data_IF_797797126482
#
_entry.id   IF_797797126482
#
_cell.length_a   1.000
_cell.length_b   1.000
_cell.length_c   1.000
_cell.angle_alpha   90.00
_cell.angle_beta   90.00
_cell.angle_gamma   90.00
#
_symmetry.space_group_name_H-M   'P 1'
#
loop_
_entity.id
_entity.type
_entity.pdbx_description
1 polymer ?
#
# COMPACT_ATOMS: atom_id res chain seq x y z
N UNK A 1 15.05 7.18 -1.56
CA UNK A 1 15.14 6.99 -3.01
C UNK A 1 14.33 7.20 -3.93
N UNK A 2 14.30 7.56 -5.08
CA UNK A 2 13.52 8.55 -6.10
C UNK A 2 12.37 7.47 -6.25
N UNK A 3 10.95 8.49 -6.41
CA UNK A 3 9.49 7.18 -6.67
C UNK A 3 9.42 6.68 -7.95
N UNK A 4 10.71 7.05 -8.87
CA UNK A 4 10.27 6.44 -10.47
C UNK A 4 11.77 5.22 -10.44
N UNK A 5 12.52 5.16 -9.64
CA UNK A 5 13.22 3.91 -9.53
C UNK A 5 13.03 2.91 -9.23
N UNK A 6 11.46 3.32 -7.88
CA UNK A 6 10.76 2.25 -7.06
C UNK A 6 9.72 1.41 -7.97
N UNK A 7 9.93 1.74 -8.86
CA UNK A 7 8.38 2.17 -10.05
C UNK A 7 9.64 0.78 -10.82
N UNK A 8 10.53 0.98 -11.04
CA UNK A 8 11.29 0.06 -12.21
C UNK A 8 11.86 -0.81 -11.68
N UNK A 9 12.26 -0.79 -10.27
CA UNK A 9 12.84 -1.79 -9.69
C UNK A 9 11.54 -3.00 -9.38
N UNK A 10 10.32 -2.32 -9.38
CA UNK A 10 8.83 -3.05 -9.18
C UNK A 10 8.43 -3.60 -10.27
N UNK A 11 9.02 -3.35 -11.34
CA UNK A 11 8.74 -3.88 -12.40
C UNK A 11 10.04 -4.95 -12.94
N UNK A 12 10.76 -4.45 -12.68
CA UNK A 12 12.20 -5.47 -12.81
C UNK A 12 11.85 -6.76 -12.18
N UNK A 13 11.27 -6.75 -10.53
CA UNK A 13 11.47 -7.70 -9.67
C UNK A 13 10.08 -8.44 -10.35
N UNK A 14 9.21 -7.88 -11.11
CA UNK A 14 8.23 -8.63 -11.42
C UNK A 14 7.96 -10.33 -12.41
N UNK A 15 7.31 -11.44 -12.21
CA UNK A 15 7.43 -12.54 -12.76
C UNK A 15 7.53 -11.85 -14.66
N UNK A 16 8.33 -12.56 -15.39
CA UNK A 16 8.98 -12.26 -16.63
C UNK A 16 7.27 -13.07 -17.54
N UNK A 17 6.30 -13.28 -17.20
CA UNK A 17 5.62 -13.70 -18.26
C UNK A 17 4.44 -13.33 -18.98
N UNK A 18 5.22 -11.79 -19.36
CA UNK A 18 4.77 -11.07 -20.56
C UNK A 18 3.59 -10.52 -20.37
N UNK A 19 3.00 -10.62 -18.94
CA UNK A 19 1.65 -9.87 -18.66
C UNK A 19 1.69 -8.95 -17.41
N UNK A 20 2.12 -9.93 -16.30
CA UNK A 20 2.60 -8.81 -15.11
C UNK A 20 3.36 -7.63 -15.06
N UNK A 21 4.45 -7.68 -15.69
CA UNK A 21 5.56 -6.38 -15.78
C UNK A 21 4.56 -5.06 -16.52
N UNK A 22 3.77 -5.71 -17.20
CA UNK A 22 2.58 -4.15 -18.04
C UNK A 22 1.44 -4.26 -17.22
N UNK A 23 0.96 -5.06 -16.38
CA UNK A 23 -0.11 -4.96 -15.43
C UNK A 23 0.81 -3.88 -14.53
N UNK A 24 2.08 -4.19 -13.71
CA UNK A 24 2.47 -2.90 -13.28
C UNK A 24 2.44 -1.66 -13.17
N UNK A 25 2.77 -2.05 -14.93
CA UNK A 25 3.67 -0.80 -15.17
C UNK A 25 2.43 0.20 -15.79
N UNK A 26 1.26 -0.20 -15.80
CA UNK A 26 -0.33 0.40 -15.92
C UNK A 26 -0.86 0.81 -15.07
N UNK A 27 -0.53 0.31 -13.78
CA UNK A 27 -0.95 1.16 -12.19
C UNK A 27 0.11 2.01 -11.75
N UNK A 28 1.02 1.86 -12.27
CA UNK A 28 2.16 2.65 -11.68
C UNK A 28 2.54 3.86 -11.50
N UNK A 29 1.66 4.56 -12.17
CA UNK A 29 1.46 6.46 -12.11
C UNK A 29 0.36 6.67 -10.81
N UNK A 30 -0.78 5.65 -10.53
CA UNK A 30 -1.41 5.63 -9.16
C UNK A 30 -0.64 5.51 -7.99
N UNK A 31 0.28 4.77 -7.66
CA UNK A 31 0.96 4.71 -6.58
C UNK A 31 2.40 5.60 -6.44
N UNK A 32 2.65 6.36 -7.74
CA UNK A 32 3.65 7.39 -7.69
C UNK A 32 2.12 8.61 -7.05
N UNK A 33 1.41 8.86 -7.48
CA UNK A 33 0.16 10.26 -7.29
C UNK A 33 0.26 9.33 -5.76
N UNK A 34 -0.17 8.32 -5.30
CA UNK A 34 -0.02 8.49 -3.49
C UNK A 34 1.04 8.68 -2.69
N UNK A 35 2.21 7.84 -3.19
CA UNK A 35 3.03 8.09 -2.14
C UNK A 35 3.60 9.57 -2.65
N UNK A 36 3.74 10.37 -3.16
CA UNK A 36 3.30 12.05 -3.36
C UNK A 36 2.80 12.45 -2.54
N UNK A 37 1.62 11.92 -1.68
CA UNK A 37 1.20 12.55 -0.54
C UNK A 37 1.57 12.24 0.69
N UNK A 38 2.48 11.33 0.69
CA UNK A 38 3.07 10.85 1.76
C UNK A 38 4.38 11.89 2.24
N UNK A 39 5.12 11.87 3.06
CA UNK A 39 6.18 12.66 3.66
C UNK A 39 7.94 12.15 2.68
N UNK A 40 7.64 10.55 3.09
CA UNK A 40 8.88 10.23 3.13
C UNK A 40 9.05 8.78 1.77
N UNK A 41 10.26 8.55 1.17
CA UNK A 41 9.91 8.12 -0.05
C UNK A 41 10.42 6.11 0.66
N UNK A 42 10.70 6.36 1.90
CA UNK A 42 11.06 5.00 2.43
C UNK A 42 10.35 5.40 3.85
N UNK A 43 9.70 4.01 4.12
CA UNK A 43 9.66 3.84 5.69
C UNK A 43 9.84 2.25 5.96
N UNK A 44 10.17 2.70 7.14
CA UNK A 44 10.94 1.58 8.44
C UNK A 44 9.32 0.60 8.75
N UNK A 45 9.32 -0.81 8.48
CA UNK A 45 8.13 -1.63 9.00
C UNK A 45 8.38 -2.59 9.42
N UNK A 46 7.84 -2.85 10.35
CA UNK A 46 8.12 -3.97 11.46
C UNK A 46 7.61 -5.57 10.96
N UNK A 47 8.55 -5.93 11.00
CA UNK A 47 8.68 -7.74 10.60
C UNK A 47 9.23 -8.71 11.54
N UNK A 48 8.87 -10.06 11.06
CA UNK A 48 9.02 -10.67 11.88
C UNK A 48 10.23 -11.26 11.19
N UNK A 49 10.99 -12.30 11.89
CA UNK A 49 12.47 -12.84 10.88
C UNK A 49 12.07 -14.09 9.73
N UNK A 50 10.91 -14.44 9.98
CA UNK A 50 10.54 -14.89 8.59
C UNK A 50 10.04 -14.04 7.61
N UNK A 51 10.26 -12.20 7.78
CA UNK A 51 9.98 -11.39 6.93
C UNK A 51 8.31 -11.31 6.52
N UNK A 52 7.52 -11.85 7.42
CA UNK A 52 6.02 -11.34 7.78
C UNK A 52 6.28 -9.99 7.93
N UNK A 53 5.14 -8.72 7.94
CA UNK A 53 4.50 -7.83 8.59
C UNK A 53 3.67 -7.62 9.63
N UNK A 54 4.53 -6.91 10.97
CA UNK A 54 3.70 -7.03 11.51
C UNK A 54 2.12 -6.04 11.43
N UNK A 55 1.33 -7.38 11.79
CA UNK A 55 0.53 -6.37 11.79
C UNK A 55 -0.76 -6.62 13.10
N UNK A 56 -1.28 -5.03 13.69
CA UNK A 56 -2.00 -4.64 14.44
C UNK A 56 -3.45 -4.11 14.18
N UNK A 57 -4.04 -5.06 15.06
CA UNK A 57 -5.74 -5.08 15.28
C UNK A 57 -6.52 -4.15 16.16
N UNK A 58 -6.34 -2.91 15.38
CA UNK A 58 -7.04 -1.57 16.71
C UNK A 58 -8.74 -2.55 16.75
N UNK A 59 -9.53 -1.82 18.11
CA UNK A 59 -10.64 -2.35 18.78
C UNK A 59 -10.82 -0.99 19.31
N UNK A 60 -12.07 -0.46 18.60
CA UNK A 60 -12.07 0.49 19.36
C UNK A 60 -13.35 0.09 20.05
N UNK A 61 -12.80 0.94 21.71
CA UNK A 61 -13.75 0.12 22.71
C UNK A 61 -15.05 1.13 23.17
N UNK A 62 -15.50 2.21 22.09
CA UNK A 62 -16.61 3.06 21.74
C UNK A 62 -17.64 2.72 20.54
N UNK A 63 -17.39 1.91 19.82
CA UNK A 63 -17.64 1.72 18.94
C UNK A 63 -17.66 0.05 19.06
N UNK A 64 -18.98 -0.90 19.25
CA UNK A 64 -18.37 -2.50 19.73
C UNK A 64 -18.92 -2.98 18.06
N UNK A 65 -17.43 -3.78 17.99
CA UNK A 65 -17.55 -4.50 16.85
C UNK A 65 -16.82 -4.20 15.50
N UNK A 66 -16.44 -2.91 15.88
CA UNK A 66 -15.49 -2.70 14.41
C UNK A 66 -13.66 -3.21 14.69
N UNK A 67 -13.61 -4.24 14.61
CA UNK A 67 -11.77 -4.31 14.63
C UNK A 67 -11.70 -3.56 13.53
N UNK A 68 -9.70 -3.82 13.41
CA UNK A 68 -9.46 -2.95 12.47
C UNK A 68 -7.77 -3.25 12.22
N UNK A 69 -7.24 -4.05 11.31
CA UNK A 69 -6.03 -4.63 11.15
C UNK A 69 -4.85 -3.62 10.46
N UNK A 70 -4.32 -3.57 10.90
CA UNK A 70 -3.46 -1.73 10.65
C UNK A 70 -2.08 -2.85 10.45
N UNK A 71 -1.15 -1.68 9.48
CA UNK A 71 -0.14 -2.19 9.34
C UNK A 71 0.77 -0.33 9.22
N UNK A 72 1.66 -0.71 10.40
CA UNK A 72 2.81 1.00 10.65
C UNK A 72 4.11 1.33 9.78
N UNK A 73 4.08 2.20 8.82
CA UNK A 73 4.66 2.47 8.45
C UNK A 73 5.64 3.67 9.05
N UNK A 74 7.09 3.62 9.88
CA UNK A 74 7.54 4.75 10.56
C UNK A 74 8.57 5.45 9.87
N UNK A 75 8.56 6.64 10.37
CA UNK A 75 9.46 7.20 9.05
C UNK A 75 11.34 7.30 9.79
N UNK A 76 11.51 6.52 10.89
CA UNK A 76 13.01 6.41 11.57
C UNK A 76 13.09 4.89 11.53
N UNK A 77 13.71 4.13 11.67
CA UNK A 77 14.78 3.10 12.45
C UNK A 77 14.26 3.50 13.98
N UNK A 78 14.66 4.42 14.31
CA UNK A 78 14.46 4.69 16.49
C UNK A 78 13.08 4.74 16.49
N UNK A 79 11.88 5.67 15.66
CA UNK A 79 10.42 5.41 16.14
C UNK A 79 10.05 4.08 15.67
N UNK A 80 10.28 3.33 14.97
CA UNK A 80 9.68 1.64 15.09
C UNK A 80 10.58 0.57 16.18
N UNK A 81 11.71 1.43 16.16
CA UNK A 81 12.35 -0.14 17.33
C UNK A 81 11.57 0.77 18.68
N UNK A 82 11.21 2.06 19.11
CA UNK A 82 10.49 2.50 20.83
C UNK A 82 9.42 1.71 20.43
N UNK A 83 8.75 1.40 19.16
CA UNK A 83 7.32 1.15 19.41
C UNK A 83 7.09 -0.32 20.24
N UNK A 84 6.04 -0.24 21.05
CA UNK A 84 5.73 -1.14 22.14
C UNK A 84 5.79 -2.70 21.65
N UNK A 85 4.88 -2.82 20.08
CA UNK A 85 5.73 -4.40 19.79
C UNK A 85 7.40 -4.74 19.34
N UNK A 86 7.82 -3.78 19.14
CA UNK A 86 9.22 -4.07 18.64
C UNK A 86 10.46 -4.08 20.14
N UNK A 87 9.56 -4.04 21.56
CA UNK A 87 10.50 -4.16 22.82
C UNK A 87 9.77 -5.17 23.69
N UNK A 88 8.56 -5.86 23.19
CA UNK A 88 8.13 -6.92 23.25
C UNK A 88 8.41 -8.47 22.84
N UNK A 89 8.71 -8.22 21.64
CA UNK A 89 9.04 -9.21 20.84
C UNK A 89 10.20 -9.29 20.18
N UNK A 90 11.50 -10.11 20.37
CA UNK A 90 13.04 -9.85 19.86
C UNK A 90 13.13 -10.53 18.59
N UNK A 91 12.01 -11.12 17.92
CA UNK A 91 11.95 -11.75 16.94
C UNK A 91 11.59 -10.53 15.75
N UNK A 92 11.19 -9.47 16.33
CA UNK A 92 10.81 -8.38 15.48
C UNK A 92 11.66 -7.68 14.87
N UNK A 93 12.27 -6.68 13.92
CA UNK A 93 12.94 -6.14 13.33
C UNK A 93 12.30 -5.13 12.33
N UNK A 94 12.95 -3.61 12.38
CA UNK A 94 12.57 -2.89 11.64
C UNK A 94 13.23 -2.61 10.34
N UNK A 95 12.40 -2.82 9.58
CA UNK A 95 13.06 -2.84 7.70
C UNK A 95 13.02 -1.60 6.88
N UNK A 96 13.57 -0.97 6.50
CA UNK A 96 13.55 -0.02 5.33
C UNK A 96 12.61 -0.68 4.09
N UNK A 97 11.56 0.03 3.99
CA UNK A 97 10.66 -0.41 2.79
C UNK A 97 10.81 0.91 1.88
N UNK A 98 10.51 0.65 0.33
CA UNK A 98 10.37 1.89 -0.40
C UNK A 98 8.74 2.18 -0.50
N UNK A 99 7.99 3.33 -0.69
CA UNK A 99 6.92 3.85 -0.37
C UNK A 99 6.40 3.05 -1.72
N UNK A 100 6.94 2.74 -2.77
CA UNK A 100 5.94 2.48 -3.81
C UNK A 100 5.65 0.98 -3.87
N UNK A 101 7.28 -0.22 -3.14
CA UNK A 101 6.64 -1.00 -2.65
C UNK A 101 5.84 -1.87 -1.84
N UNK A 102 5.65 -0.68 -0.72
CA UNK A 102 4.95 -0.77 0.50
C UNK A 102 3.08 -0.58 0.43
N UNK A 103 3.02 0.06 -0.73
CA UNK A 103 1.76 0.76 -1.19
C UNK A 103 1.30 -0.34 -2.58
N UNK A 104 2.00 -1.63 -3.60
CA UNK A 104 1.72 -2.30 -3.86
C UNK A 104 1.86 -3.74 -2.98
N UNK A 105 2.46 -3.95 -2.50
CA UNK A 105 2.16 -5.18 -1.08
C UNK A 105 0.87 -5.38 -0.56
N UNK A 106 0.06 -4.08 -0.43
CA UNK A 106 -0.86 -3.76 0.65
C UNK A 106 -2.41 -4.33 -0.10
N UNK A 107 -1.64 -4.97 -1.82
CA UNK A 107 -2.87 -5.43 -2.22
C UNK A 107 -3.22 -6.54 -2.27
N UNK A 108 -1.96 -7.35 -1.96
CA UNK A 108 -0.94 -8.59 -1.75
C UNK A 108 -1.67 -8.97 -0.34
N UNK A 109 -1.80 -8.28 0.55
CA UNK A 109 -2.14 -8.90 1.87
C UNK A 109 -3.48 -8.80 2.42
N UNK A 110 -4.25 -10.26 2.46
CA UNK A 110 -5.23 -10.48 3.16
C UNK A 110 -5.55 -10.00 4.13
N UNK A 111 -6.68 -9.84 4.66
CA UNK A 111 -6.57 -9.47 6.20
C UNK A 111 -6.12 -8.18 6.98
N UNK A 112 -5.73 -7.07 5.98
CA UNK A 112 -4.96 -5.91 6.32
C UNK A 112 -6.03 -5.06 5.28
N UNK A 113 -6.64 -4.01 6.80
CA UNK A 113 -7.61 -3.08 6.34
C UNK A 113 -6.89 -1.76 5.98
N UNK A 114 -5.46 -1.29 6.28
CA UNK A 114 -5.03 -0.25 5.92
C UNK A 114 -3.51 -0.09 6.67
N UNK A 115 -2.69 0.80 5.70
CA UNK A 115 -1.77 1.44 6.28
C UNK A 115 -1.69 2.83 6.88
N UNK A 116 -0.99 2.70 7.91
CA UNK A 116 -0.46 4.22 8.51
C UNK A 116 0.44 4.31 8.49
N UNK A 117 1.05 5.58 7.80
CA UNK A 117 2.29 6.10 7.63
C UNK A 117 2.15 7.58 8.67
N UNK A 118 3.79 7.13 9.61
CA UNK A 118 3.68 8.45 10.83
C UNK A 118 4.61 9.19 9.68
N UNK A 119 4.65 10.72 10.20
CA UNK A 119 5.10 11.81 8.93
C UNK A 119 6.41 12.25 9.69
N UNK A 120 6.15 12.54 11.25
CA UNK A 120 7.32 13.06 12.22
C UNK A 120 7.64 12.19 13.13
N UNK A 121 9.28 12.16 13.53
CA UNK A 121 9.07 11.23 14.43
C UNK A 121 9.16 11.79 15.96
N UNK A 122 8.82 10.71 16.50
CA UNK A 122 7.94 11.15 18.28
C UNK A 122 6.45 11.62 18.36
N UNK A 123 6.24 11.48 17.36
CA UNK A 123 4.84 12.16 17.07
C UNK A 123 3.46 10.82 16.64
N UNK A 124 3.34 10.25 17.20
CA UNK A 124 2.66 9.33 17.13
C UNK A 124 0.85 9.60 16.63
N UNK A 125 0.76 11.00 16.55
CA UNK A 125 -0.74 11.59 16.64
C UNK A 125 -1.21 12.32 14.94
N UNK A 126 -0.04 12.05 14.18
CA UNK A 126 0.45 12.46 12.80
C UNK A 126 0.03 11.58 11.77
N UNK A 127 -0.49 10.52 12.06
CA UNK A 127 -0.37 9.43 10.89
C UNK A 127 -1.06 9.84 8.81
N UNK A 128 -0.55 9.70 8.07
CA UNK A 128 -1.34 9.03 6.94
C UNK A 128 -2.14 7.45 6.98
N UNK A 129 -3.55 7.55 7.27
CA UNK A 129 -4.31 6.36 6.22
C UNK A 129 -4.39 6.35 5.15
N UNK A 130 -3.72 5.07 4.67
CA UNK A 130 -4.08 4.46 3.54
C UNK A 130 -4.79 3.07 3.62
N UNK A 131 -6.12 3.29 3.27
CA UNK A 131 -7.12 1.88 2.97
C UNK A 131 -6.74 1.48 2.22
N UNK A 132 -6.84 -0.11 2.17
CA UNK A 132 -6.69 -0.94 1.16
C UNK A 132 -8.25 -1.10 0.15
N UNK A 133 -8.90 -0.87 0.61
CA UNK A 133 -10.41 -0.86 -0.25
C UNK A 133 -10.60 0.76 -0.87
N UNK A 134 -10.02 1.92 -0.42
CA UNK A 134 -9.54 3.33 -1.34
C UNK A 134 -8.44 2.93 -2.17
N UNK A 135 -7.44 2.66 -2.27
CA UNK A 135 -6.28 2.26 -3.21
C UNK A 135 -6.80 0.78 -4.63
N UNK A 136 -7.46 -0.13 -4.06
CA UNK A 136 -8.35 -0.98 -4.98
C UNK A 136 -9.73 -0.12 -5.91
N UNK A 137 -10.42 0.63 -4.96
CA UNK A 137 -11.46 0.86 -5.87
C UNK A 137 -10.44 2.61 -6.93
N UNK A 138 -9.68 2.77 -6.62
CA UNK A 138 -8.31 3.75 -7.14
C UNK A 138 -8.23 3.34 -8.19
N UNK A 139 -7.57 1.81 -8.61
CA UNK A 139 -7.12 0.45 -9.60
C UNK A 139 -7.88 0.72 -10.36
N UNK A 140 -9.29 0.29 -10.24
CA UNK A 140 -10.57 -0.24 -10.91
C UNK A 140 -10.92 1.21 -11.93
N UNK A 141 -10.98 2.29 -11.00
CA UNK A 141 -11.41 3.17 -11.75
C UNK A 141 -10.57 3.39 -12.58
N UNK A 142 -8.93 3.33 -12.21
CA UNK A 142 -7.89 4.21 -13.39
C UNK A 142 -8.00 3.02 -14.45
N UNK A 143 -7.93 2.20 -14.47
CA UNK A 143 -8.09 0.58 -15.51
C UNK A 143 -9.22 0.66 -16.56
N UNK A 144 -10.45 1.40 -15.66
CA UNK A 144 -11.84 1.45 -16.59
C UNK A 144 -11.55 2.94 -17.52
N UNK A 145 -10.78 3.94 -17.01
CA UNK A 145 -10.77 5.10 -18.06
C UNK A 145 -9.76 4.72 -19.10
N UNK A 146 -8.48 4.11 -18.65
CA UNK A 146 -7.50 3.61 -20.00
C UNK A 146 -8.19 2.24 -20.68
N UNK A 147 -9.08 1.24 -20.41
CA UNK A 147 -9.81 0.13 -21.16
C UNK A 147 -11.58 0.53 -21.24
N UNK A 148 -11.87 2.03 -21.64
CA UNK A 148 -13.16 2.06 -21.92
C UNK A 148 -13.54 0.79 -22.76
N UNK A 149 -14.69 0.04 -22.10
CA UNK A 149 -15.09 -1.28 -22.89
C UNK A 149 -15.94 -0.48 -23.44
N UNK A 150 -16.01 -1.55 -25.06
CA UNK A 150 -16.42 -0.96 -26.21
C UNK A 150 -18.20 -0.42 -25.63
N UNK A 151 -18.72 0.78 -26.11
CA UNK A 151 -20.03 0.93 -26.01
C UNK A 151 -20.67 -0.30 -26.76
N UNK A 152 -21.33 -0.91 -26.53
CA UNK A 152 -22.04 -1.82 -27.75
C UNK A 152 -22.99 -0.57 -28.39
N UNK A 153 -22.52 -0.11 -30.07
CA UNK A 153 -22.96 0.74 -30.39
C UNK A 153 -24.56 0.20 -30.71
N UNK A 154 -25.59 0.58 -30.03
CA UNK A 154 -26.92 0.54 -30.37
C UNK A 154 -26.99 0.92 -31.77
N UNK A 155 -27.33 -0.19 -32.55
CA UNK A 155 -27.70 0.19 -33.98
C UNK A 155 -28.99 0.75 -34.01
N UNK A 156 -29.24 1.70 -34.64
CA UNK A 156 -30.55 2.63 -34.07
C UNK A 156 -31.28 1.29 -35.08
N UNK A 157 -32.49 1.15 -34.58
CA UNK A 157 -33.91 0.14 -35.18
C UNK A 157 -34.42 0.64 -36.68
N UNK A 158 -33.63 1.22 -37.08
CA UNK A 158 -34.35 1.62 -38.53
C UNK A 158 -33.40 1.47 -39.68
N UNK A 159 -33.28 0.25 -39.50
CA UNK A 159 -32.31 -0.89 -41.37
C UNK A 159 -32.81 -2.01 -41.00
N UNK A 160 -34.04 -2.69 -40.66
CA UNK A 160 -34.42 -3.72 -41.15
C UNK A 160 -35.76 -4.04 -42.15
#
# INVERSE_FOLDING_TARGET
>A
MDLDRQIQQLIAEAPQDGTTPQAIAAIAPLFKELAQKLQHSEYYVLQTLDGRWVMTTLSNTRETNRQKTVIYGFPTLKDAADHPYSRQDPQVMATPVGTIKILFQLLAMEGVDSLVFFQTSGQAATGTEVKRSEVQTLIQTHLQQMYPTPRRSSIPPNLA
#
